data_IF_735272337768
#
_entry.id   IF_735272337768
#
_cell.length_a   1.000
_cell.length_b   1.000
_cell.length_c   1.000
_cell.angle_alpha   90.00
_cell.angle_beta   90.00
_cell.angle_gamma   90.00
#
_symmetry.space_group_name_H-M   'P 1'
#
loop_
_entity.id
_entity.type
_entity.pdbx_description
1 polymer ?
#
# COMPACT_ATOMS: atom_id res chain seq x y z
N UNK A 1 -69.74 -10.64 11.84
CA UNK A 1 -68.69 -11.70 11.99
C UNK A 1 -68.75 -12.08 10.55
N UNK A 2 -66.85 -11.14 9.96
CA UNK A 2 -66.71 -12.24 8.63
C UNK A 2 -66.03 -13.25 8.96
N UNK A 3 -66.58 -14.66 8.75
CA UNK A 3 -65.67 -16.22 8.19
C UNK A 3 -64.00 -15.71 8.06
N UNK A 4 -63.05 -16.02 8.51
CA UNK A 4 -62.09 -16.16 8.51
C UNK A 4 -61.77 -16.86 7.19
N UNK A 5 -61.68 -16.51 5.46
CA UNK A 5 -61.67 -17.22 4.93
C UNK A 5 -60.44 -18.46 4.74
N UNK A 6 -60.49 -19.40 4.97
CA UNK A 6 -59.00 -19.99 4.29
C UNK A 6 -57.76 -20.05 3.16
N UNK A 7 -56.90 -19.20 3.19
CA UNK A 7 -56.54 -18.96 2.28
C UNK A 7 -56.42 -20.95 0.74
N UNK A 8 -56.72 -20.31 -0.33
CA UNK A 8 -56.91 -21.47 -1.42
C UNK A 8 -55.41 -21.78 -2.01
N UNK A 9 -54.32 -22.50 -1.63
CA UNK A 9 -53.12 -22.54 -2.44
C UNK A 9 -53.40 -23.33 -3.35
N UNK A 10 -52.56 -23.03 -4.45
CA UNK A 10 -52.40 -24.11 -5.55
C UNK A 10 -51.29 -25.01 -5.55
N UNK A 11 -50.66 -25.19 -4.53
CA UNK A 11 -49.62 -26.35 -4.21
C UNK A 11 -49.10 -26.43 -2.58
N UNK A 12 -49.36 -27.69 -2.58
CA UNK A 12 -49.01 -28.07 -0.98
C UNK A 12 -47.83 -27.82 -0.35
N UNK A 13 -46.66 -27.59 -1.23
CA UNK A 13 -45.48 -26.84 -1.15
C UNK A 13 -45.87 -25.20 -0.34
N UNK A 14 -46.68 -24.22 -0.98
CA UNK A 14 -47.24 -23.27 -0.73
C UNK A 14 -48.03 -23.01 0.26
N UNK A 15 -48.91 -23.96 0.85
CA UNK A 15 -49.62 -24.23 2.08
C UNK A 15 -48.34 -25.03 3.31
N UNK A 16 -47.70 -25.93 3.41
CA UNK A 16 -46.52 -25.86 4.18
C UNK A 16 -45.67 -24.76 4.48
N UNK A 17 -44.97 -24.33 3.13
CA UNK A 17 -44.65 -23.06 3.66
C UNK A 17 -45.34 -21.84 4.17
N UNK A 18 -46.41 -21.78 3.99
CA UNK A 18 -46.87 -20.13 4.56
C UNK A 18 -47.28 -21.04 5.71
N UNK A 19 -47.76 -22.33 6.37
CA UNK A 19 -47.85 -22.72 7.68
C UNK A 19 -46.74 -22.44 8.54
N UNK A 20 -45.24 -23.07 7.79
CA UNK A 20 -43.81 -22.71 8.36
C UNK A 20 -43.57 -20.97 8.56
N UNK A 21 -44.14 -19.92 8.00
CA UNK A 21 -43.80 -18.61 7.88
C UNK A 21 -44.99 -18.20 9.07
N UNK A 22 -45.79 -19.27 9.05
CA UNK A 22 -47.15 -18.66 10.44
C UNK A 22 -46.78 -19.03 11.37
N UNK A 23 -46.17 -20.26 11.44
CA UNK A 23 -45.70 -20.80 13.11
C UNK A 23 -44.35 -20.40 13.68
N UNK A 24 -43.70 -19.54 13.13
CA UNK A 24 -42.12 -18.61 13.27
C UNK A 24 -42.79 -17.98 14.13
N UNK A 25 -41.28 -17.75 15.63
CA UNK A 25 -41.76 -17.20 16.31
C UNK A 25 -41.73 -15.58 16.34
N UNK A 26 -41.60 -14.83 16.82
CA UNK A 26 -41.48 -13.39 16.80
C UNK A 26 -39.72 -13.32 16.80
N UNK A 27 -39.44 -14.19 17.70
CA UNK A 27 -37.98 -13.97 18.06
C UNK A 27 -36.96 -15.07 17.01
N UNK A 28 -37.36 -15.86 16.42
CA UNK A 28 -36.59 -16.90 15.43
C UNK A 28 -37.01 -15.38 13.73
N UNK A 29 -38.03 -14.52 13.84
CA UNK A 29 -38.21 -13.64 12.66
C UNK A 29 -37.20 -12.79 12.83
N UNK A 30 -36.81 -12.30 14.33
CA UNK A 30 -36.12 -11.04 14.80
C UNK A 30 -34.44 -11.77 15.20
N UNK A 31 -34.35 -12.68 14.63
CA UNK A 31 -32.54 -13.87 14.73
C UNK A 31 -31.69 -12.98 13.46
N UNK A 32 -31.62 -11.97 13.74
CA UNK A 32 -30.54 -11.51 12.87
C UNK A 32 -29.55 -11.75 13.08
N UNK A 33 -28.39 -11.40 12.05
CA UNK A 33 -26.94 -11.60 12.89
C UNK A 33 -26.13 -10.33 13.57
N UNK A 34 -26.18 -10.67 14.98
CA UNK A 34 -25.69 -9.49 15.32
C UNK A 34 -24.59 -8.40 14.72
N UNK A 35 -24.89 -7.31 14.34
CA UNK A 35 -24.25 -6.20 13.18
C UNK A 35 -22.98 -5.96 13.83
N UNK A 36 -22.98 -5.73 15.07
CA UNK A 36 -22.20 -5.25 15.97
C UNK A 36 -21.17 -6.24 16.53
N UNK A 37 -21.41 -7.44 16.78
CA UNK A 37 -20.35 -8.51 16.85
C UNK A 37 -19.93 -8.80 15.44
N UNK A 38 -20.42 -8.75 14.17
CA UNK A 38 -19.62 -9.04 13.38
C UNK A 38 -19.23 -8.23 12.92
N UNK A 39 -19.49 -6.12 12.90
CA UNK A 39 -18.81 -5.33 12.65
C UNK A 39 -16.93 -5.34 13.87
N UNK A 40 -17.52 -5.87 14.86
CA UNK A 40 -16.31 -6.19 15.80
C UNK A 40 -15.10 -7.12 15.49
N UNK A 41 -15.52 -7.93 14.95
CA UNK A 41 -14.73 -9.10 14.26
C UNK A 41 -14.40 -9.24 12.86
N UNK A 42 -14.72 -8.21 12.53
CA UNK A 42 -14.07 -7.39 11.19
C UNK A 42 -12.98 -6.50 11.34
N UNK A 43 -13.35 -5.20 12.01
CA UNK A 43 -12.73 -4.81 13.17
C UNK A 43 -11.25 -5.71 13.41
N UNK A 44 -11.38 -6.76 14.59
CA UNK A 44 -10.47 -7.07 14.54
C UNK A 44 -8.94 -7.87 14.11
N UNK A 45 -9.97 -8.61 12.83
CA UNK A 45 -9.34 -8.80 11.48
C UNK A 45 -8.40 -8.20 11.07
N UNK A 46 -8.79 -7.08 10.91
CA UNK A 46 -8.01 -5.38 9.81
C UNK A 46 -7.38 -5.28 10.97
N UNK A 47 -7.11 -5.02 12.00
CA UNK A 47 -6.15 -4.64 13.11
C UNK A 47 -4.92 -5.76 13.34
N UNK A 48 -5.03 -6.74 13.62
CA UNK A 48 -4.85 -7.91 13.55
C UNK A 48 -3.72 -7.93 12.23
N UNK A 49 -4.07 -8.08 11.29
CA UNK A 49 -3.44 -7.47 9.88
C UNK A 49 -2.26 -6.91 9.48
N UNK A 50 -2.71 -5.70 10.14
CA UNK A 50 -2.20 -4.07 10.29
C UNK A 50 -0.87 -4.00 11.03
N UNK A 51 -0.83 -4.92 12.37
CA UNK A 51 0.15 -4.95 12.98
C UNK A 51 1.10 -5.82 12.13
N UNK A 52 0.92 -7.31 11.85
CA UNK A 52 1.34 -7.98 10.91
C UNK A 52 2.60 -7.12 9.76
N UNK A 53 1.23 -6.60 9.20
CA UNK A 53 1.90 -5.90 8.12
C UNK A 53 3.01 -4.67 8.65
N UNK A 54 2.89 -4.81 9.64
CA UNK A 54 3.78 -3.41 10.36
C UNK A 54 5.16 -4.02 11.21
N UNK A 55 5.01 -5.08 11.32
CA UNK A 55 6.54 -5.76 11.65
C UNK A 55 6.73 -6.11 10.63
N UNK A 56 6.37 -6.71 9.39
CA UNK A 56 7.29 -7.24 8.32
C UNK A 56 8.05 -5.94 7.91
N UNK A 57 7.07 -4.79 7.66
CA UNK A 57 7.58 -3.83 7.14
C UNK A 57 9.04 -3.11 8.09
N UNK A 58 8.92 -3.27 9.74
CA UNK A 58 10.09 -2.88 10.05
C UNK A 58 11.58 -3.59 10.08
N UNK A 59 10.64 -4.94 9.86
CA UNK A 59 11.90 -6.51 10.28
C UNK A 59 12.77 -5.92 8.63
N UNK A 60 12.15 -5.63 7.64
CA UNK A 60 12.76 -5.36 6.34
C UNK A 60 13.37 -3.97 6.13
N UNK A 61 12.92 -2.92 7.03
CA UNK A 61 13.25 -1.29 7.25
C UNK A 61 14.88 -1.87 8.13
N UNK A 62 14.69 -2.30 8.75
CA UNK A 62 15.86 -3.16 9.99
C UNK A 62 17.28 -4.20 8.95
N UNK A 63 16.86 -5.00 8.28
CA UNK A 63 17.71 -5.98 7.88
C UNK A 63 18.39 -4.72 6.32
N UNK A 64 17.56 -3.81 5.62
CA UNK A 64 17.68 -3.30 4.42
C UNK A 64 19.27 -1.81 5.64
N UNK A 65 18.98 -1.17 6.60
CA UNK A 65 19.60 -0.64 7.54
C UNK A 65 20.95 -1.65 7.79
N UNK A 66 20.83 -2.53 8.35
CA UNK A 66 22.00 -3.08 8.13
C UNK A 66 22.83 -3.43 7.15
N UNK A 67 22.25 -3.82 6.00
CA UNK A 67 22.84 -3.88 4.81
C UNK A 67 23.35 -2.54 3.95
N UNK A 68 23.01 -1.39 4.24
CA UNK A 68 23.73 -0.41 3.98
C UNK A 68 24.95 0.07 5.18
N UNK A 69 24.46 -0.20 5.80
CA UNK A 69 26.02 -0.52 6.97
C UNK A 69 27.11 -1.23 6.63
N UNK A 70 26.96 -2.28 5.37
CA UNK A 70 27.87 -2.89 5.13
C UNK A 70 27.84 -2.63 3.38
N UNK A 71 27.43 -2.17 2.77
CA UNK A 71 27.76 -1.58 1.77
C UNK A 71 28.79 -0.55 1.86
N UNK A 72 29.90 -1.04 1.66
CA UNK A 72 31.03 -0.02 1.36
C UNK A 72 31.06 1.68 1.13
N UNK A 73 30.95 2.67 1.96
CA UNK A 73 30.69 3.98 1.38
C UNK A 73 31.61 3.87 -0.16
N UNK A 74 30.72 4.13 -0.71
CA UNK A 74 30.88 4.27 -1.91
C UNK A 74 32.24 5.36 -2.18
N UNK A 75 33.32 4.54 -2.13
CA UNK A 75 34.76 4.66 -2.35
C UNK A 75 34.73 6.42 -3.00
N UNK A 76 34.71 7.07 -1.92
CA UNK A 76 35.34 8.74 -2.10
C UNK A 76 35.90 8.59 -3.40
N UNK A 77 35.44 9.15 -4.50
CA UNK A 77 35.70 9.04 -6.03
C UNK A 77 36.69 10.26 -6.17
N UNK A 78 37.62 9.66 -6.68
CA UNK A 78 38.80 10.63 -6.75
C UNK A 78 38.64 12.17 -7.65
N UNK A 79 37.52 12.19 -8.33
CA UNK A 79 36.93 13.32 -8.64
C UNK A 79 36.87 14.23 -7.42
N UNK A 80 37.05 15.32 -8.38
CA UNK A 80 37.42 16.71 -7.67
C UNK A 80 36.00 17.25 -7.15
N UNK A 81 35.54 18.12 -6.26
CA UNK A 81 34.46 18.56 -6.18
C UNK A 81 33.95 19.42 -7.24
N UNK A 82 35.15 20.26 -7.58
CA UNK A 82 34.79 21.01 -9.25
C UNK A 82 34.32 20.56 -9.95
N UNK A 83 34.71 19.22 -10.49
CA UNK A 83 34.34 18.02 -11.81
C UNK A 83 33.12 17.77 -11.29
N UNK A 84 32.45 17.17 -9.94
CA UNK A 84 31.26 17.05 -9.72
C UNK A 84 30.21 17.89 -9.87
N UNK A 85 30.65 19.33 -9.38
CA UNK A 85 29.79 20.67 -10.03
C UNK A 85 29.33 20.80 -11.25
N UNK A 86 30.66 20.98 -12.46
CA UNK A 86 30.67 20.72 -13.61
C UNK A 86 29.72 19.73 -14.06
N UNK A 87 29.60 18.63 -14.08
CA UNK A 87 28.93 17.75 -14.58
C UNK A 87 27.57 17.42 -14.50
N UNK A 88 26.93 18.35 -13.24
CA UNK A 88 26.17 18.14 -12.24
C UNK A 88 25.24 19.54 -13.45
N UNK A 89 25.71 20.61 -13.62
CA UNK A 89 25.36 21.57 -14.88
C UNK A 89 25.57 21.39 -15.51
N UNK A 90 26.02 20.58 -16.30
CA UNK A 90 25.84 20.13 -18.09
C UNK A 90 24.98 19.12 -18.46
N UNK A 91 24.46 18.12 -16.98
CA UNK A 91 23.42 17.24 -17.30
C UNK A 91 22.02 18.23 -16.77
N UNK A 92 22.16 19.08 -16.11
CA UNK A 92 20.82 20.10 -15.69
C UNK A 92 21.03 20.84 -17.16
N UNK A 93 21.43 21.11 -18.32
CA UNK A 93 21.73 21.59 -19.49
C UNK A 93 21.02 20.50 -20.70
N UNK A 94 21.50 19.47 -20.53
CA UNK A 94 20.83 17.96 -20.95
C UNK A 94 19.27 18.12 -20.89
N UNK A 95 18.53 18.17 -22.20
CA UNK A 95 17.53 17.49 -22.38
C UNK A 95 16.76 16.06 -21.76
N UNK A 96 18.00 15.53 -21.42
CA UNK A 96 18.29 14.36 -21.20
C UNK A 96 17.59 13.89 -19.87
N UNK A 97 17.54 14.78 -18.49
CA UNK A 97 17.68 14.91 -17.13
C UNK A 97 16.83 16.08 -16.90
N UNK A 98 15.85 15.95 -15.88
CA UNK A 98 15.37 16.84 -15.36
C UNK A 98 15.63 17.34 -14.28
N UNK A 99 16.77 18.30 -14.02
CA UNK A 99 16.75 18.59 -12.72
C UNK A 99 15.72 19.27 -12.10
N UNK A 100 15.09 19.28 -10.57
CA UNK A 100 14.50 20.25 -10.38
C UNK A 100 15.27 21.30 -9.32
N UNK A 101 15.66 22.41 -9.87
CA UNK A 101 16.14 23.49 -9.71
C UNK A 101 16.73 23.72 -8.20
N UNK A 102 17.31 23.24 -8.04
CA UNK A 102 18.34 23.33 -6.20
C UNK A 102 19.25 24.33 -6.91
N UNK A 103 19.68 25.27 -6.38
CA UNK A 103 20.89 26.04 -6.56
C UNK A 103 22.06 25.09 -6.06
N UNK A 104 22.68 24.34 -7.09
CA UNK A 104 24.24 23.81 -6.51
C UNK A 104 25.33 24.67 -5.89
N UNK A 105 25.11 25.74 -5.66
CA UNK A 105 26.08 26.45 -4.92
C UNK A 105 25.29 26.18 -3.78
N UNK A 106 24.39 26.32 -3.34
CA UNK A 106 23.86 25.77 -1.35
C UNK A 106 24.11 24.39 -1.17
N UNK A 107 23.96 23.72 -2.18
CA UNK A 107 24.34 22.42 -1.70
C UNK A 107 25.23 21.97 -0.86
N UNK A 108 25.35 20.87 0.15
CA UNK A 108 26.72 20.34 0.62
C UNK A 108 27.00 19.55 0.01
N UNK A 109 28.87 19.18 0.41
CA UNK A 109 29.40 18.30 -0.40
C UNK A 109 29.28 16.98 -0.62
N UNK A 110 28.32 16.56 0.51
CA UNK A 110 28.00 15.42 0.19
C UNK A 110 26.76 15.04 -0.62
N UNK A 111 25.83 15.66 -0.38
CA UNK A 111 25.07 15.94 -0.94
C UNK A 111 25.13 16.05 -3.18
N UNK A 112 25.95 16.71 -3.62
CA UNK A 112 26.31 17.13 -4.50
C UNK A 112 26.89 15.46 -4.91
N UNK A 113 28.28 14.96 -4.64
CA UNK A 113 28.35 13.59 -4.55
C UNK A 113 27.44 12.60 -4.72
N UNK A 114 26.47 12.57 -4.30
CA UNK A 114 25.42 11.93 -3.98
C UNK A 114 24.32 11.68 -5.04
N UNK A 115 24.20 12.96 -6.24
CA UNK A 115 23.62 13.47 -7.12
C UNK A 115 24.57 12.96 -8.20
N UNK A 116 25.70 13.52 -8.45
CA UNK A 116 26.34 12.94 -9.47
C UNK A 116 26.99 11.73 -9.49
N UNK A 117 26.61 10.79 -8.40
CA UNK A 117 26.56 9.28 -8.45
C UNK A 117 25.13 8.34 -8.89
N UNK A 118 23.66 9.17 -8.60
CA UNK A 118 22.78 8.81 -8.71
C UNK A 118 22.61 9.59 -10.62
N UNK A 119 23.53 10.18 -11.36
CA UNK A 119 23.36 10.99 -12.72
C UNK A 119 23.75 9.64 -13.88
N UNK A 120 25.04 9.69 -12.79
CA UNK A 120 26.40 8.38 -13.82
C UNK A 120 25.43 7.13 -13.74
N UNK A 121 24.67 6.92 -12.50
CA UNK A 121 23.90 5.10 -12.81
C UNK A 121 22.74 5.21 -13.74
N UNK A 122 21.87 6.51 -13.47
CA UNK A 122 21.15 6.78 -14.89
C UNK A 122 21.63 6.70 -16.33
N UNK A 123 22.97 7.37 -16.07
CA UNK A 123 23.43 7.38 -17.77
C UNK A 123 23.85 6.24 -18.01
N UNK A 124 24.38 5.29 -17.31
CA UNK A 124 24.84 3.97 -17.70
C UNK A 124 23.71 2.86 -17.43
N UNK A 125 22.61 3.05 -17.06
CA UNK A 125 21.69 1.99 -16.49
C UNK A 125 20.85 2.26 -18.09
N UNK A 126 20.76 3.52 -18.48
CA UNK A 126 20.03 3.70 -20.21
C UNK A 126 21.06 3.05 -21.53
N UNK A 127 22.26 2.63 -20.94
CA UNK A 127 22.99 2.16 -21.98
C UNK A 127 22.51 0.74 -22.64
N UNK A 128 22.52 -0.27 -21.61
CA UNK A 128 21.76 -1.46 -21.76
C UNK A 128 20.32 -1.48 -22.12
N UNK A 129 19.99 -0.64 -22.45
CA UNK A 129 18.11 -0.93 -23.33
C UNK A 129 18.79 -0.75 -25.02
N UNK A 130 19.98 -1.34 -25.36
CA UNK A 130 19.58 -1.09 -27.13
C UNK A 130 20.11 -2.82 -27.70
#
# INVERSE_FOLDING_TARGET
>A
MSASRKPQFSSSFLESYTYELMSMSDEEILEGEDIDAVKQRAANRIAAANQAAGRKRMAAAKAARLQRQHEPDVSSSAVSLDEVKAYIREAANDGQVTLAARQLSEMSETDARRLYTQLKQLRDGQGENN
#
